data_IF_208256124201
#
_entry.id   IF_208256124201
#
_cell.length_a   1.000
_cell.length_b   1.000
_cell.length_c   1.000
_cell.angle_alpha   90.00
_cell.angle_beta   90.00
_cell.angle_gamma   90.00
#
_symmetry.space_group_name_H-M   'P 1'
#
loop_
_entity.id
_entity.type
_entity.pdbx_description
1 polymer ?
#
# COMPACT_ATOMS: atom_id res chain seq x y z
N UNK A 1 -22.69 9.15 6.91
CA UNK A 1 -21.36 8.68 7.28
C UNK A 1 -20.66 8.20 6.03
N UNK A 2 -19.99 9.47 5.68
CA UNK A 2 -19.00 9.32 4.88
C UNK A 2 -17.73 8.18 4.78
N UNK A 3 -17.97 7.52 3.77
CA UNK A 3 -16.71 6.58 4.10
C UNK A 3 -15.31 7.11 3.41
N UNK A 4 -14.71 7.21 4.27
CA UNK A 4 -13.31 7.90 4.02
C UNK A 4 -12.59 7.10 3.03
N UNK A 5 -12.02 7.15 2.09
CA UNK A 5 -11.34 5.77 1.25
C UNK A 5 -9.53 6.23 2.04
N UNK A 6 -8.62 5.60 2.89
CA UNK A 6 -7.26 5.99 3.18
C UNK A 6 -6.50 5.58 2.23
N UNK A 7 -5.50 6.27 1.70
CA UNK A 7 -4.59 6.07 0.51
C UNK A 7 -2.88 5.69 0.81
N UNK A 8 -2.58 4.88 0.82
CA UNK A 8 -0.77 4.85 0.93
C UNK A 8 -0.18 4.47 -0.32
N UNK A 9 0.91 5.57 -0.64
CA UNK A 9 1.30 5.50 -2.14
C UNK A 9 2.83 4.75 -1.08
N UNK A 10 3.49 3.68 -2.08
CA UNK A 10 4.23 3.29 -2.10
C UNK A 10 5.22 2.87 -3.22
N UNK A 11 7.04 2.55 -3.17
CA UNK A 11 7.62 2.31 -3.80
C UNK A 11 8.03 1.10 -3.66
N UNK A 12 7.64 0.10 -4.89
CA UNK A 12 8.81 -1.34 -4.90
C UNK A 12 9.73 -0.96 -5.12
N UNK A 13 10.49 -2.35 -4.95
CA UNK A 13 12.25 -2.40 -4.86
C UNK A 13 12.24 -2.26 -6.58
N UNK A 14 11.31 -2.54 -7.25
CA UNK A 14 11.20 -2.82 -8.76
C UNK A 14 10.87 -1.10 -9.40
N UNK A 15 11.10 0.24 -8.74
CA UNK A 15 10.93 1.23 -8.70
C UNK A 15 9.54 1.63 -9.22
N UNK A 16 8.59 0.62 -9.32
CA UNK A 16 7.56 0.79 -9.41
C UNK A 16 6.36 1.38 -8.24
N UNK A 17 6.31 2.46 -8.61
CA UNK A 17 5.20 3.11 -7.92
C UNK A 17 3.55 3.04 -7.64
N UNK A 18 2.57 2.70 -6.59
CA UNK A 18 1.64 1.98 -6.82
C UNK A 18 0.62 3.01 -5.53
N UNK A 19 -0.28 2.59 -5.82
CA UNK A 19 -1.57 3.27 -4.58
C UNK A 19 -1.81 1.61 -3.75
N UNK A 20 -2.01 2.04 -2.83
CA UNK A 20 -3.04 1.21 -1.76
C UNK A 20 -3.96 1.70 -0.90
N UNK A 21 -5.48 1.26 -1.40
CA UNK A 21 -6.65 2.04 -0.98
C UNK A 21 -7.39 0.96 0.15
N UNK A 22 -8.09 1.85 1.12
CA UNK A 22 -8.17 1.17 2.26
C UNK A 22 -9.58 1.66 2.92
N UNK A 23 -10.40 1.21 3.69
CA UNK A 23 -12.03 1.55 4.20
C UNK A 23 -11.49 1.86 5.70
N UNK A 24 -10.38 1.54 5.90
CA UNK A 24 -10.16 2.18 7.40
C UNK A 24 -8.62 2.29 7.22
N UNK A 25 -8.21 3.50 8.32
CA UNK A 25 -6.94 3.66 8.83
C UNK A 25 -6.06 2.97 9.21
N UNK A 26 -6.95 2.65 10.24
CA UNK A 26 -6.37 1.24 11.31
C UNK A 26 -5.50 0.48 10.45
N UNK A 27 -6.09 0.04 9.09
CA UNK A 27 -5.61 -0.87 8.29
C UNK A 27 -4.45 0.09 7.41
N UNK A 28 -4.80 1.14 6.72
CA UNK A 28 -3.82 1.64 6.42
C UNK A 28 -2.46 1.84 6.70
N UNK A 29 -2.71 2.04 8.35
CA UNK A 29 -1.59 2.21 9.36
C UNK A 29 -0.81 1.02 9.72
N UNK A 30 -1.36 -0.12 9.55
CA UNK A 30 -0.88 -1.59 9.94
C UNK A 30 -0.04 -1.90 9.04
N UNK A 31 -0.59 -1.81 7.54
CA UNK A 31 0.00 -2.10 6.28
C UNK A 31 1.17 -1.22 5.89
N UNK A 32 1.57 0.01 6.14
CA UNK A 32 2.25 1.11 6.51
C UNK A 32 3.71 0.33 7.43
N UNK A 33 3.14 0.30 8.90
CA UNK A 33 4.16 -0.29 9.41
C UNK A 33 5.09 -1.72 9.02
N UNK A 34 4.09 -2.53 8.52
CA UNK A 34 4.32 -4.14 8.28
C UNK A 34 5.01 -4.18 6.83
N UNK A 35 5.40 -3.31 6.09
CA UNK A 35 5.94 -3.25 4.86
C UNK A 35 7.49 -2.19 5.14
N UNK A 36 7.34 -1.61 6.06
CA UNK A 36 8.55 -1.23 6.62
C UNK A 36 9.33 -1.88 7.52
N UNK A 37 8.36 -3.01 8.42
CA UNK A 37 8.65 -3.74 9.32
C UNK A 37 9.87 -4.97 8.53
N UNK A 38 8.94 -5.38 7.24
CA UNK A 38 9.77 -6.31 6.37
C UNK A 38 10.72 -5.99 5.77
N UNK A 39 10.58 -4.64 4.87
CA UNK A 39 11.94 -3.75 4.35
C UNK A 39 13.21 -3.89 5.26
N UNK A 40 12.65 -3.59 6.62
CA UNK A 40 14.59 -3.59 7.48
C UNK A 40 15.13 -4.99 7.96
N UNK A 41 13.91 -5.88 8.21
CA UNK A 41 14.37 -7.44 8.33
C UNK A 41 14.23 -8.46 7.59
N UNK A 42 13.97 -8.15 6.11
CA UNK A 42 13.76 -9.74 5.14
C UNK A 42 13.90 -8.91 4.06
N UNK A 43 14.40 -7.76 3.87
CA UNK A 43 14.73 -7.17 2.14
C UNK A 43 13.64 -6.20 1.39
N UNK A 44 14.03 -6.41 0.30
CA UNK A 44 13.41 -5.73 -0.68
C UNK A 44 11.95 -5.90 -1.19
N UNK A 45 11.00 -5.20 -1.06
CA UNK A 45 9.08 -5.85 -1.28
C UNK A 45 8.73 -5.37 -2.51
N UNK A 46 9.22 -6.30 -3.10
CA UNK A 46 8.07 -6.37 -4.76
C UNK A 46 6.73 -6.56 -4.73
N UNK A 47 5.91 -6.40 -5.81
CA UNK A 47 4.85 -6.46 -5.47
C UNK A 47 4.13 -7.68 -5.30
N UNK A 48 4.89 -8.99 -5.39
CA UNK A 48 4.14 -9.79 -4.43
C UNK A 48 4.02 -9.75 -3.38
N UNK A 49 5.76 -9.50 -2.56
CA UNK A 49 5.51 -9.20 -1.21
C UNK A 49 4.19 -7.55 -0.70
N UNK A 50 4.07 -6.84 -1.26
CA UNK A 50 3.43 -6.10 -1.42
C UNK A 50 1.96 -6.11 -1.51
N UNK A 51 1.39 -7.15 -2.18
CA UNK A 51 0.37 -7.66 -2.44
C UNK A 51 -0.11 -8.43 -0.99
N UNK A 52 0.79 -9.49 -0.84
CA UNK A 52 0.72 -10.19 0.48
C UNK A 52 0.37 -9.33 1.50
N UNK A 53 0.79 -8.32 1.81
CA UNK A 53 0.90 -7.27 3.09
C UNK A 53 -0.18 -6.86 3.28
N UNK A 54 -0.43 -6.00 1.82
CA UNK A 54 -1.58 -5.62 1.70
C UNK A 54 -2.89 -6.05 1.87
N UNK A 55 -3.03 -7.49 1.31
CA UNK A 55 -4.13 -8.77 1.90
C UNK A 55 -4.86 -8.62 3.15
N UNK A 56 -3.64 -8.85 4.02
CA UNK A 56 -3.50 -9.32 5.66
C UNK A 56 -4.03 -7.69 5.80
N UNK A 57 -4.25 -6.28 5.31
CA UNK A 57 -4.86 -5.62 6.18
C UNK A 57 -6.13 -4.68 5.27
N UNK A 58 -6.48 -5.74 4.33
CA UNK A 58 -7.99 -5.52 3.51
C UNK A 58 -7.91 -4.14 2.24
N UNK A 59 -6.38 -4.64 2.01
CA UNK A 59 -5.91 -3.36 0.97
C UNK A 59 -5.75 -3.63 -0.41
N UNK A 60 -6.51 -2.74 -1.02
CA UNK A 60 -6.29 -2.83 -2.22
C UNK A 60 -5.41 -1.95 -3.26
N UNK A 61 -4.97 -2.89 -3.89
CA UNK A 61 -3.54 -2.32 -4.82
C UNK A 61 -4.02 -1.64 -6.16
N UNK A 62 -3.81 -0.25 -6.25
CA UNK A 62 -4.61 0.12 -7.77
C UNK A 62 -3.09 0.81 -8.38
N UNK A 63 -3.04 0.89 -9.58
CA UNK A 63 -2.00 1.16 -10.64
C UNK A 63 -1.99 3.09 -9.97
N UNK A 64 -0.72 3.88 -10.19
CA UNK A 64 -0.74 4.78 -9.94
C UNK A 64 -1.55 5.77 -11.06
N UNK A 65 -2.86 5.97 -10.50
CA UNK A 65 -3.82 6.71 -11.56
C UNK A 65 -3.56 7.93 -12.43
N UNK A 66 -3.14 7.24 -13.93
CA UNK A 66 -2.75 8.71 -14.78
C UNK A 66 -3.01 9.22 -15.02
N UNK A 67 -4.79 9.91 -13.61
CA UNK A 67 -5.41 11.02 -14.34
C UNK A 67 -5.97 11.68 -13.19
N UNK A 68 -4.96 12.47 -12.39
CA UNK A 68 -5.46 13.81 -11.78
C UNK A 68 -4.30 15.05 -12.34
N UNK A 69 -4.97 15.37 -13.82
CA UNK A 69 -4.90 16.39 -14.20
C UNK A 69 -5.89 17.35 -13.05
N UNK A 70 -5.46 18.20 -12.14
CA UNK A 70 -6.35 19.07 -11.45
C UNK A 70 -5.86 20.21 -11.36
#
# INVERSE_FOLDING_TARGET
>A
MGQDTYYLEYNTSDDERVFLKFDNENDRDGCHISLDMYKVQLGPVDMEVLRRIADKFHGVVTPPDENKSL
#
